data_IF_548990788761
#
_entry.id   IF_548990788761
#
_cell.length_a   1.000
_cell.length_b   1.000
_cell.length_c   1.000
_cell.angle_alpha   90.00
_cell.angle_beta   90.00
_cell.angle_gamma   90.00
#
_symmetry.space_group_name_H-M   'P 1'
#
loop_
_entity.id
_entity.type
_entity.pdbx_description
1 polymer ?
#
# COMPACT_ATOMS: atom_id res chain seq x y z
N UNK A 1 16.35 22.35 9.72
CA UNK A 1 15.06 22.25 10.04
C UNK A 1 14.43 21.29 9.08
N UNK A 2 14.54 20.17 9.82
CA UNK A 2 13.60 19.00 8.97
C UNK A 2 12.52 19.02 9.42
N UNK A 3 11.31 19.31 8.83
CA UNK A 3 9.92 19.17 8.59
C UNK A 3 9.86 17.97 8.76
N UNK A 4 9.72 17.22 9.95
CA UNK A 4 8.89 15.95 10.07
C UNK A 4 7.68 15.96 9.86
N UNK A 5 7.06 16.31 8.69
CA UNK A 5 5.54 16.12 8.23
C UNK A 5 4.74 14.81 9.22
N UNK A 6 4.84 15.05 10.43
CA UNK A 6 3.70 13.78 10.71
C UNK A 6 2.38 13.78 10.04
N UNK A 7 2.68 13.26 8.63
CA UNK A 7 1.58 12.75 8.07
C UNK A 7 1.08 11.76 9.28
N UNK A 8 -0.47 12.01 9.24
CA UNK A 8 -0.96 10.41 9.83
C UNK A 8 -0.70 9.17 9.51
N UNK A 9 -0.14 8.48 10.25
CA UNK A 9 0.31 7.47 9.77
C UNK A 9 -0.56 6.44 10.32
N UNK A 10 -1.84 6.49 10.12
CA UNK A 10 -2.85 5.55 10.40
C UNK A 10 -1.86 4.34 9.82
N UNK A 11 -1.36 3.52 11.22
CA UNK A 11 -0.46 2.37 10.80
C UNK A 11 -1.09 0.97 10.45
N UNK A 12 -1.47 1.09 9.46
CA UNK A 12 -1.74 0.14 8.55
C UNK A 12 -0.62 -0.95 8.72
N UNK A 13 -1.08 -2.02 9.83
CA UNK A 13 -0.42 -3.11 9.73
C UNK A 13 0.88 -3.74 8.97
N UNK A 14 2.15 -3.03 8.55
CA UNK A 14 3.44 -3.17 8.34
C UNK A 14 3.18 -3.34 6.52
N UNK A 15 1.77 -2.05 6.06
CA UNK A 15 1.84 -1.72 4.99
C UNK A 15 1.68 -0.07 4.45
N UNK A 16 2.21 0.53 3.53
CA UNK A 16 2.03 1.62 3.30
C UNK A 16 1.98 1.83 1.58
N UNK A 17 0.83 2.61 1.58
CA UNK A 17 0.76 3.16 0.67
C UNK A 17 1.86 4.26 -0.20
N UNK A 18 2.48 4.20 -1.55
CA UNK A 18 3.41 4.62 -2.06
C UNK A 18 3.14 5.32 -3.72
N UNK A 19 4.13 6.53 -3.96
CA UNK A 19 3.28 7.02 -5.48
C UNK A 19 4.40 6.59 -6.23
N UNK A 20 3.74 5.97 -7.65
CA UNK A 20 4.85 5.52 -8.51
C UNK A 20 4.94 6.53 -9.34
N UNK A 21 5.98 6.91 -9.63
CA UNK A 21 6.08 8.07 -10.91
C UNK A 21 6.51 7.65 -12.21
N UNK A 22 6.66 6.18 -12.45
CA UNK A 22 6.88 6.00 -13.52
C UNK A 22 5.63 5.30 -13.92
N UNK A 23 4.24 4.72 -13.20
CA UNK A 23 3.44 4.42 -13.71
C UNK A 23 2.25 5.79 -13.25
N UNK A 24 2.77 6.60 -12.67
CA UNK A 24 1.46 7.68 -12.37
C UNK A 24 0.21 7.04 -12.06
N UNK A 25 0.98 6.05 -10.55
CA UNK A 25 -0.20 5.46 -9.77
C UNK A 25 0.16 5.90 -8.23
N UNK A 26 -0.79 5.11 -7.61
CA UNK A 26 -0.60 4.94 -5.64
C UNK A 26 -0.49 3.20 -6.25
N UNK A 27 0.99 2.60 -5.01
CA UNK A 27 1.06 0.96 -5.32
C UNK A 27 1.16 0.90 -3.45
N UNK A 28 0.46 0.10 -3.13
CA UNK A 28 0.71 -0.79 -2.25
C UNK A 28 1.88 -1.50 -1.42
N UNK A 29 2.56 -1.21 -0.77
CA UNK A 29 3.77 -1.90 -0.45
C UNK A 29 3.71 -2.14 0.93
N UNK A 30 3.94 -3.82 1.28
CA UNK A 30 4.39 -4.09 2.82
C UNK A 30 5.94 -3.61 3.11
N UNK A 31 5.58 -2.93 4.17
CA UNK A 31 7.16 -2.06 5.08
C UNK A 31 7.41 -3.03 5.55
N UNK A 32 7.44 -4.06 6.34
CA UNK A 32 7.52 -5.35 6.91
C UNK A 32 8.34 -6.29 6.07
N UNK A 33 8.06 -6.55 4.83
CA UNK A 33 9.07 -7.36 3.91
C UNK A 33 9.35 -6.90 2.80
N UNK A 34 8.92 -5.66 2.53
CA UNK A 34 9.50 -4.94 1.53
C UNK A 34 8.34 -4.80 0.17
N UNK A 35 8.03 -6.11 0.36
CA UNK A 35 6.93 -6.70 -1.69
C UNK A 35 6.11 -5.45 -1.48
N UNK A 36 5.79 -5.49 -3.28
CA UNK A 36 4.74 -4.74 -3.59
C UNK A 36 3.33 -5.73 -3.91
N UNK A 37 1.93 -5.32 -3.51
CA UNK A 37 1.15 -5.68 -3.59
C UNK A 37 0.70 -6.07 -5.23
N UNK A 38 0.32 -7.32 -5.61
CA UNK A 38 0.55 -7.77 -6.96
C UNK A 38 -1.16 -7.88 -6.91
N UNK A 39 -1.93 -7.68 -7.89
CA UNK A 39 -2.92 -8.28 -8.57
C UNK A 39 -3.43 -9.36 -8.87
N UNK A 40 -4.57 -10.01 -8.94
CA UNK A 40 -4.58 -11.26 -9.74
C UNK A 40 -3.92 -12.09 -10.08
N UNK A 41 -3.41 -11.14 -11.59
CA UNK A 41 -2.53 -11.34 -12.26
C UNK A 41 -1.24 -11.71 -12.31
N UNK A 42 -0.46 -11.38 -10.88
CA UNK A 42 0.79 -11.35 -10.29
C UNK A 42 1.71 -10.21 -10.78
N UNK A 43 0.66 -9.17 -11.45
CA UNK A 43 1.05 -7.87 -11.39
C UNK A 43 1.55 -6.61 -9.89
N UNK A 44 2.23 -5.82 -10.24
CA UNK A 44 2.19 -4.36 -9.79
C UNK A 44 0.71 -4.04 -9.72
N UNK A 45 -0.06 -3.89 -8.69
CA UNK A 45 -1.44 -3.25 -8.04
C UNK A 45 -1.12 -1.80 -8.44
N UNK A 46 -1.72 -1.02 -9.29
CA UNK A 46 -1.58 0.19 -9.24
C UNK A 46 -2.93 0.89 -9.13
N UNK A 47 -3.51 1.68 -8.38
CA UNK A 47 -4.18 2.81 -7.81
C UNK A 47 -4.25 3.96 -8.16
N UNK A 48 -5.44 4.71 -9.07
CA UNK A 48 -5.54 5.83 -9.48
C UNK A 48 -5.48 7.01 -7.87
N UNK A 49 -5.75 6.13 -6.94
CA UNK A 49 -6.17 7.05 -5.73
C UNK A 49 -5.73 6.55 -4.00
N UNK A 50 -5.42 7.31 -3.53
CA UNK A 50 -4.75 6.45 -2.00
C UNK A 50 -5.88 6.10 -1.41
N UNK A 51 -6.83 5.84 -1.13
CA UNK A 51 -8.24 5.45 -0.63
C UNK A 51 -8.96 4.12 -1.01
N UNK A 52 -8.42 4.31 -2.50
CA UNK A 52 -8.65 2.85 -3.47
C UNK A 52 -7.61 1.93 -3.25
N UNK A 53 -6.25 2.32 -2.67
CA UNK A 53 -4.98 1.22 -2.82
C UNK A 53 -5.22 1.15 -1.29
N UNK A 54 -5.64 1.84 -0.56
CA UNK A 54 -6.02 1.39 1.12
C UNK A 54 -7.10 0.68 1.12
N UNK A 55 -8.41 0.88 0.40
CA UNK A 55 -9.65 -0.77 0.55
C UNK A 55 -8.69 -1.94 0.15
N UNK A 56 -7.90 -1.88 -1.08
CA UNK A 56 -7.75 -3.10 -1.72
C UNK A 56 -6.45 -3.68 -0.79
N UNK A 57 -5.85 -2.83 -0.30
CA UNK A 57 -5.21 -4.03 1.04
C UNK A 57 -6.09 -4.08 1.84
N UNK A 58 -6.84 -3.38 2.83
CA UNK A 58 -8.12 -3.60 3.33
C UNK A 58 -9.01 -4.98 3.10
N UNK A 59 -8.99 -5.34 1.97
CA UNK A 59 -9.84 -6.48 1.33
C UNK A 59 -8.89 -7.61 1.21
N UNK A 60 -7.52 -7.78 1.47
CA UNK A 60 -6.46 -8.48 0.99
C UNK A 60 -6.20 -9.28 2.59
N UNK A 61 -6.12 -8.12 3.57
CA UNK A 61 -5.33 -8.11 4.99
C UNK A 61 -6.38 -9.65 5.52
N UNK A 62 -7.86 -9.48 5.73
CA UNK A 62 -9.13 -10.61 6.03
C UNK A 62 -8.15 -12.28 5.66
N UNK A 63 -7.82 -11.92 4.39
CA UNK A 63 -7.05 -13.39 3.69
C UNK A 63 -5.66 -13.89 4.34
N UNK A 64 -5.16 -12.85 5.20
CA UNK A 64 -3.73 -13.38 5.71
C UNK A 64 -3.74 -13.91 7.22
N UNK A 65 -4.79 -13.34 7.99
CA UNK A 65 -5.16 -13.51 9.25
C UNK A 65 -5.88 -15.08 9.81
N UNK A 66 -6.40 -15.58 9.06
CA UNK A 66 -7.10 -16.68 9.00
C UNK A 66 -6.25 -18.63 8.21
N UNK A 67 -4.73 -18.29 9.39
CA UNK A 67 -4.49 -19.31 9.35
C UNK A 67 -3.97 -19.88 10.94
#
# INVERSE_FOLDING_TARGET
MHATRTQPTTKLHGYGVRWDPAARAYRVRNEMTGEWLLDSSGRLAGFSSFSAAEAAYRAFEPRRRAV
#
